data_IF_619968299091
#
_entry.id   IF_619968299091
#
_cell.length_a   1.000
_cell.length_b   1.000
_cell.length_c   1.000
_cell.angle_alpha   90.00
_cell.angle_beta   90.00
_cell.angle_gamma   90.00
#
_symmetry.space_group_name_H-M   'P 1'
#
loop_
_entity.id
_entity.type
_entity.pdbx_description
1 polymer ?
#
# COMPACT_ATOMS: atom_id res chain seq x y z
N UNK A 1 -66.45 29.74 31.30
CA UNK A 1 -64.55 30.18 31.70
C UNK A 1 -63.30 30.11 30.74
N UNK A 2 -63.58 31.58 30.83
CA UNK A 2 -62.76 32.20 29.04
C UNK A 2 -61.19 31.81 29.30
N UNK A 3 -60.69 31.22 28.62
CA UNK A 3 -59.24 30.64 28.15
C UNK A 3 -58.63 32.21 28.04
N UNK A 4 -57.63 32.62 29.04
CA UNK A 4 -56.86 33.73 28.83
C UNK A 4 -55.71 33.16 28.21
N UNK A 5 -55.02 33.57 26.82
CA UNK A 5 -54.06 33.01 26.61
C UNK A 5 -52.98 34.15 26.31
N UNK A 6 -51.96 33.93 27.51
CA UNK A 6 -51.04 34.62 27.52
C UNK A 6 -50.01 35.64 26.66
N UNK A 7 -49.81 36.88 26.66
CA UNK A 7 -49.02 37.81 25.29
C UNK A 7 -47.90 37.04 24.95
N UNK A 8 -46.98 36.08 25.95
CA UNK A 8 -45.75 35.40 25.69
C UNK A 8 -46.32 34.04 24.72
N UNK A 9 -47.19 33.40 24.64
CA UNK A 9 -47.45 32.12 24.02
C UNK A 9 -47.76 32.55 22.13
N UNK A 10 -48.24 34.54 21.95
CA UNK A 10 -48.39 34.57 20.90
C UNK A 10 -47.14 35.27 19.84
N UNK A 11 -45.72 35.44 21.09
CA UNK A 11 -44.72 35.90 20.76
C UNK A 11 -43.87 34.65 20.12
N UNK A 12 -44.24 33.60 21.05
CA UNK A 12 -43.40 32.28 20.71
C UNK A 12 -43.83 31.38 19.43
N UNK A 13 -45.55 31.96 19.33
CA UNK A 13 -46.07 31.05 17.57
C UNK A 13 -45.81 32.00 16.59
N UNK A 14 -45.70 33.47 16.67
CA UNK A 14 -45.14 34.19 15.75
C UNK A 14 -43.65 33.90 15.54
N UNK A 15 -42.20 34.27 16.17
CA UNK A 15 -40.94 34.02 15.98
C UNK A 15 -40.82 32.27 15.49
N UNK A 16 -41.74 31.54 15.66
CA UNK A 16 -41.69 30.16 15.12
C UNK A 16 -42.14 29.89 13.73
N UNK A 17 -42.92 30.70 13.53
CA UNK A 17 -43.76 30.96 11.66
C UNK A 17 -42.48 31.82 11.08
N UNK A 18 -41.93 32.54 11.91
CA UNK A 18 -40.67 33.77 10.81
C UNK A 18 -39.30 32.47 10.56
N UNK A 19 -39.32 31.78 11.49
CA UNK A 19 -37.85 30.28 11.41
C UNK A 19 -37.95 29.67 10.05
N UNK A 20 -38.93 29.31 9.60
CA UNK A 20 -39.95 28.73 8.08
C UNK A 20 -39.28 29.39 6.79
N UNK A 21 -38.89 30.58 6.88
CA UNK A 21 -38.93 31.19 5.29
C UNK A 21 -37.08 31.38 5.30
N UNK A 22 -36.41 30.73 5.43
CA UNK A 22 -35.50 30.24 5.13
C UNK A 22 -35.15 29.99 3.04
N UNK A 23 -34.21 30.80 3.12
CA UNK A 23 -34.25 30.75 1.51
C UNK A 23 -34.19 30.07 0.61
N UNK A 24 -35.82 29.31 -0.08
CA UNK A 24 -35.23 27.64 -0.49
C UNK A 24 -34.70 28.42 -1.80
N UNK A 25 -34.35 29.07 -2.58
CA UNK A 25 -33.88 29.92 -3.17
C UNK A 25 -32.36 29.24 -3.62
N UNK A 26 -31.64 29.37 -2.87
CA UNK A 26 -29.90 28.86 -3.09
C UNK A 26 -30.15 27.27 -3.18
N UNK A 27 -30.43 26.54 -2.90
CA UNK A 27 -30.74 25.09 -2.68
C UNK A 27 -31.39 24.60 -4.00
N UNK A 28 -32.02 25.38 -4.35
CA UNK A 28 -32.68 24.95 -5.73
C UNK A 28 -31.82 25.16 -7.36
N UNK A 29 -30.99 25.92 -6.99
CA UNK A 29 -29.88 26.75 -8.04
C UNK A 29 -28.77 25.21 -8.63
N UNK A 30 -28.52 24.55 -7.41
CA UNK A 30 -27.81 23.48 -7.18
C UNK A 30 -28.23 22.10 -7.97
N UNK A 31 -29.75 22.17 -8.15
CA UNK A 31 -30.68 20.86 -8.47
C UNK A 31 -30.62 20.93 -9.80
N UNK A 32 -30.46 22.17 -10.75
CA UNK A 32 -31.34 22.52 -12.30
C UNK A 32 -30.20 21.57 -13.67
N UNK A 33 -30.64 20.68 -13.91
CA UNK A 33 -29.67 19.91 -15.11
C UNK A 33 -29.27 21.25 -15.52
N UNK A 34 -28.00 21.19 -15.77
CA UNK A 34 -27.32 22.06 -17.24
C UNK A 34 -26.88 21.43 -18.13
N UNK A 35 -27.20 21.95 -19.34
CA UNK A 35 -26.39 21.41 -20.56
C UNK A 35 -25.01 21.75 -21.00
N UNK A 36 -23.95 21.64 -21.75
CA UNK A 36 -22.87 22.13 -21.51
C UNK A 36 -22.85 22.14 -23.04
N UNK A 37 -21.81 23.32 -23.73
CA UNK A 37 -21.96 23.64 -25.45
C UNK A 37 -21.27 23.93 -25.28
N UNK A 38 -19.70 23.89 -24.90
CA UNK A 38 -18.13 24.66 -24.82
C UNK A 38 -17.26 24.15 -26.06
N UNK A 39 -17.21 24.80 -27.45
CA UNK A 39 -16.71 24.46 -28.27
C UNK A 39 -15.41 25.76 -28.77
N UNK A 40 -14.00 25.05 -28.67
CA UNK A 40 -12.84 25.69 -28.44
C UNK A 40 -12.90 27.02 -27.46
N UNK A 41 -13.52 26.77 -26.82
CA UNK A 41 -13.54 28.08 -25.31
C UNK A 41 -12.85 28.45 -24.87
N UNK A 42 -12.02 29.46 -24.30
CA UNK A 42 -11.10 29.74 -23.34
C UNK A 42 -11.49 28.97 -21.62
N UNK A 43 -10.24 28.48 -21.27
CA UNK A 43 -10.58 27.26 -19.72
C UNK A 43 -10.70 28.29 -19.11
N UNK A 44 -10.18 29.64 -18.55
CA UNK A 44 -10.62 30.97 -17.96
C UNK A 44 -12.28 31.13 -18.10
N UNK A 45 -12.76 31.52 -19.11
CA UNK A 45 -13.91 32.20 -19.49
C UNK A 45 -14.95 30.78 -18.83
N UNK A 46 -14.69 29.34 -18.90
CA UNK A 46 -15.48 28.48 -18.62
C UNK A 46 -15.27 28.09 -17.50
N UNK A 47 -14.22 27.95 -16.60
CA UNK A 47 -14.01 28.22 -15.33
C UNK A 47 -14.92 28.97 -14.40
N UNK A 48 -14.53 30.32 -14.88
CA UNK A 48 -15.60 31.51 -14.17
C UNK A 48 -17.42 31.34 -14.22
N UNK A 49 -17.51 30.17 -15.58
CA UNK A 49 -19.18 29.90 -15.99
C UNK A 49 -19.49 28.83 -14.57
N UNK A 50 -18.09 28.05 -14.57
CA UNK A 50 -18.56 26.69 -13.36
C UNK A 50 -18.85 27.57 -12.26
N UNK A 51 -17.86 28.67 -11.96
CA UNK A 51 -18.23 29.35 -11.04
C UNK A 51 -19.08 30.07 -10.20
N UNK A 52 -20.13 30.32 -11.37
CA UNK A 52 -21.07 31.27 -11.00
C UNK A 52 -22.20 29.91 -11.16
N UNK A 53 -22.14 29.08 -11.90
CA UNK A 53 -23.38 28.16 -11.55
C UNK A 53 -23.01 27.59 -9.99
N UNK A 54 -21.85 26.98 -9.44
CA UNK A 54 -21.54 26.49 -8.26
C UNK A 54 -21.54 27.27 -7.24
N UNK A 55 -21.89 28.86 -7.24
CA UNK A 55 -22.01 29.70 -6.21
C UNK A 55 -20.54 29.91 -5.88
N UNK A 56 -19.50 29.64 -6.27
CA UNK A 56 -18.01 29.50 -5.66
C UNK A 56 -17.30 30.56 -6.42
N UNK A 57 -16.22 30.57 -5.69
CA UNK A 57 -15.19 31.89 -6.10
C UNK A 57 -14.24 31.03 -7.02
N UNK A 58 -13.72 31.40 -8.37
CA UNK A 58 -12.94 30.47 -8.85
C UNK A 58 -11.48 31.86 -8.92
N UNK A 59 -10.21 31.35 -8.84
CA UNK A 59 -9.03 31.88 -9.12
C UNK A 59 -7.56 31.54 -10.40
N UNK A 60 -8.13 31.70 -11.10
CA UNK A 60 -7.19 30.89 -12.32
C UNK A 60 -5.52 31.43 -12.39
N UNK A 61 -5.04 30.99 -12.54
CA UNK A 61 -3.25 30.99 -12.74
C UNK A 61 -3.28 32.12 -14.05
N UNK A 62 -2.10 32.47 -14.31
CA UNK A 62 -2.01 33.04 -15.56
C UNK A 62 -1.38 32.12 -16.63
N UNK A 63 -0.27 31.25 -15.64
CA UNK A 63 -0.17 30.25 -16.60
C UNK A 63 -0.66 29.31 -17.72
N UNK A 64 -2.54 29.29 -17.21
CA UNK A 64 -3.18 28.46 -17.42
C UNK A 64 -4.00 29.21 -18.71
N UNK A 65 -3.77 28.54 -19.72
CA UNK A 65 -4.04 28.94 -21.08
C UNK A 65 -4.32 28.02 -22.06
N UNK A 66 -4.86 28.46 -23.08
CA UNK A 66 -5.64 27.40 -24.23
C UNK A 66 -7.56 27.33 -24.18
N UNK A 67 -7.49 26.25 -25.25
CA UNK A 67 -9.07 26.13 -25.07
C UNK A 67 -9.88 24.52 -24.78
N UNK A 68 -11.25 24.45 -24.44
CA UNK A 68 -11.37 23.56 -24.32
C UNK A 68 -12.27 23.32 -25.14
N UNK A 69 -12.88 21.38 -25.37
CA UNK A 69 -14.04 21.53 -25.74
C UNK A 69 -14.81 20.14 -24.78
N UNK A 70 -16.06 20.97 -24.48
CA UNK A 70 -16.56 19.92 -23.66
C UNK A 70 -18.17 20.15 -23.81
N UNK A 71 -18.85 18.72 -24.45
CA UNK A 71 -20.58 18.76 -24.97
C UNK A 71 -20.84 17.56 -24.39
N UNK A 72 -22.34 17.84 -23.78
CA UNK A 72 -22.67 17.02 -23.57
C UNK A 72 -24.19 17.10 -24.19
N UNK A 73 -24.63 16.18 -24.92
CA UNK A 73 -26.46 16.16 -25.15
C UNK A 73 -27.44 15.16 -24.61
N UNK A 74 -26.71 15.56 -23.09
CA UNK A 74 -27.92 15.21 -21.76
C UNK A 74 -27.73 16.38 -20.60
N UNK A 75 -28.81 16.75 -20.13
CA UNK A 75 -28.52 17.80 -19.02
C UNK A 75 -28.02 16.83 -18.03
N UNK A 76 -26.87 17.86 -17.13
CA UNK A 76 -25.98 16.85 -16.29
C UNK A 76 -26.99 18.06 -15.01
N UNK A 77 -26.71 16.89 -13.78
CA UNK A 77 -26.39 17.94 -12.46
C UNK A 77 -25.30 18.96 -12.86
N UNK A 78 -25.06 20.16 -11.53
CA UNK A 78 -23.94 21.62 -11.60
C UNK A 78 -22.89 20.19 -11.60
N UNK A 79 -22.64 19.35 -10.37
CA UNK A 79 -21.56 18.78 -9.97
C UNK A 79 -21.40 17.57 -10.76
N UNK A 80 -22.16 17.08 -11.37
CA UNK A 80 -21.64 15.89 -12.66
C UNK A 80 -21.10 16.97 -13.80
N UNK A 81 -21.23 18.46 -13.97
CA UNK A 81 -20.75 19.03 -15.12
C UNK A 81 -19.42 19.32 -14.72
N UNK A 82 -18.84 20.00 -13.38
CA UNK A 82 -18.02 19.77 -13.37
C UNK A 82 -17.15 19.39 -12.93
N UNK A 83 -17.45 17.33 -12.55
CA UNK A 83 -16.34 16.99 -12.78
C UNK A 83 -15.92 16.52 -14.02
N UNK A 84 -16.87 16.53 -14.62
CA UNK A 84 -16.53 16.55 -16.49
C UNK A 84 -15.89 17.49 -17.04
N UNK A 85 -15.75 18.41 -16.92
CA UNK A 85 -15.44 19.77 -16.98
C UNK A 85 -13.57 19.45 -15.91
N UNK A 86 -13.29 19.06 -14.63
CA UNK A 86 -12.12 19.10 -14.08
C UNK A 86 -11.61 18.00 -14.69
N UNK A 87 -12.53 17.02 -15.44
CA UNK A 87 -11.69 15.53 -16.05
C UNK A 87 -10.89 16.05 -17.46
N UNK A 88 -11.55 16.78 -18.18
CA UNK A 88 -11.30 17.15 -19.50
C UNK A 88 -9.77 18.84 -18.98
N UNK A 89 -10.34 19.72 -17.57
CA UNK A 89 -8.90 20.28 -17.84
C UNK A 89 -7.70 19.53 -17.54
N UNK A 90 -7.46 18.04 -16.69
CA UNK A 90 -6.62 17.07 -16.25
C UNK A 90 -5.68 16.93 -17.55
N UNK A 91 -6.70 16.39 -18.67
CA UNK A 91 -6.16 15.90 -20.02
C UNK A 91 -5.44 17.38 -20.55
N UNK A 92 -5.73 18.08 -20.37
CA UNK A 92 -4.71 19.29 -20.89
C UNK A 92 -3.77 19.97 -19.89
N UNK A 93 -3.72 18.89 -19.07
CA UNK A 93 -2.42 19.52 -18.09
C UNK A 93 -2.26 20.35 -16.72
N UNK A 94 -3.75 20.45 -16.26
CA UNK A 94 -4.57 21.38 -15.33
C UNK A 94 -5.15 21.11 -14.45
N UNK A 95 -4.92 21.00 -13.49
CA UNK A 95 -5.63 20.72 -11.86
C UNK A 95 -6.25 22.17 -11.28
N UNK A 96 -7.67 21.28 -10.75
CA UNK A 96 -8.31 22.09 -9.77
C UNK A 96 -8.06 21.81 -8.23
N UNK A 97 -7.78 22.67 -7.46
CA UNK A 97 -7.18 22.70 -6.08
C UNK A 97 -8.87 23.28 -5.24
N UNK A 98 -8.75 22.55 -4.68
CA UNK A 98 -10.12 23.34 -3.65
C UNK A 98 -9.54 23.27 -2.36
N UNK A 99 -9.04 24.62 -1.93
CA UNK A 99 -8.60 25.59 -0.72
C UNK A 99 -9.95 26.87 -0.20
N UNK A 100 -9.97 25.97 1.03
CA UNK A 100 -10.71 27.17 2.09
C UNK A 100 -11.49 28.29 1.42
N UNK A 101 -12.63 27.54 0.35
CA UNK A 101 -13.98 27.74 -0.36
C UNK A 101 -14.06 28.42 -1.54
N UNK A 102 -12.43 28.14 -1.90
CA UNK A 102 -11.81 28.89 -3.48
C UNK A 102 -11.70 27.96 -4.37
N UNK A 103 -11.83 27.91 -5.40
CA UNK A 103 -11.32 26.52 -6.59
C UNK A 103 -10.45 27.82 -7.39
N UNK A 104 -9.12 26.77 -7.45
CA UNK A 104 -7.92 27.42 -7.81
C UNK A 104 -7.77 26.58 -8.69
N UNK A 105 -7.41 27.06 -10.21
CA UNK A 105 -7.22 26.45 -11.09
C UNK A 105 -5.48 26.75 -11.53
N UNK A 106 -4.99 25.53 -11.17
CA UNK A 106 -3.01 25.65 -11.13
C UNK A 106 -2.76 24.31 -12.61
N UNK A 107 -1.49 24.64 -12.87
CA UNK A 107 -0.77 23.43 -13.85
C UNK A 107 -0.76 22.10 -12.94
N UNK A 108 -0.97 21.18 -13.29
CA UNK A 108 -1.22 19.87 -12.17
C UNK A 108 0.48 19.65 -11.95
N UNK A 109 1.54 20.08 -11.93
CA UNK A 109 2.93 19.91 -11.67
C UNK A 109 2.82 20.92 -10.14
N UNK A 110 1.93 22.12 -10.22
CA UNK A 110 1.97 22.51 -9.27
C UNK A 110 0.82 22.74 -8.34
N UNK A 111 -0.12 21.71 -8.46
CA UNK A 111 -1.37 21.47 -7.85
C UNK A 111 -1.29 20.32 -6.31
N UNK A 112 -0.15 19.79 -6.42
CA UNK A 112 0.45 19.23 -5.06
C UNK A 112 1.05 19.92 -3.82
N UNK A 113 1.24 20.89 -4.29
CA UNK A 113 1.57 22.51 -3.65
C UNK A 113 0.62 23.19 -2.88
N UNK A 114 -0.08 23.14 -3.43
CA UNK A 114 -1.19 24.20 -3.14
C UNK A 114 -2.81 23.17 -2.72
N UNK A 115 -2.58 21.76 -2.75
CA UNK A 115 -3.59 20.84 -1.64
C UNK A 115 -3.13 20.91 -0.75
N UNK A 116 -4.28 21.83 0.35
CA UNK A 116 -4.44 21.52 1.94
C UNK A 116 -5.44 20.32 2.66
N UNK A 117 -5.89 19.56 1.59
CA UNK A 117 -6.19 18.47 2.07
C UNK A 117 -4.93 17.34 2.55
N UNK A 118 -4.84 17.11 3.85
CA UNK A 118 -4.19 16.01 4.45
C UNK A 118 -5.11 15.05 5.24
N UNK A 119 -4.97 13.84 5.18
CA UNK A 119 -6.28 12.83 5.25
C UNK A 119 -5.61 11.51 5.72
N UNK A 120 -6.32 10.75 6.71
CA UNK A 120 -5.96 9.67 6.98
C UNK A 120 -7.48 8.47 6.47
N UNK A 121 -7.64 9.73 5.89
CA UNK A 121 -8.98 8.34 5.19
C UNK A 121 -9.16 8.62 3.98
N UNK A 122 -10.33 8.07 3.01
CA UNK A 122 -10.56 8.52 1.62
C UNK A 122 -11.26 9.61 1.46
N UNK A 123 -10.81 10.72 0.65
CA UNK A 123 -11.51 11.98 0.56
C UNK A 123 -12.49 11.75 -0.54
N UNK A 124 -13.42 12.74 -0.29
CA UNK A 124 -14.74 12.64 -0.97
C UNK A 124 -14.41 13.65 -2.35
N UNK A 125 -14.92 13.25 -3.46
CA UNK A 125 -14.01 14.04 -4.75
C UNK A 125 -12.86 13.07 -5.47
N UNK A 126 -13.68 12.41 -6.80
CA UNK A 126 -12.83 11.74 -7.50
C UNK A 126 -11.61 12.71 -8.18
N UNK A 127 -11.37 13.96 -8.38
CA UNK A 127 -10.91 14.48 -9.26
C UNK A 127 -9.87 16.26 -8.57
N UNK A 128 -9.48 15.62 -7.58
CA UNK A 128 -9.18 16.50 -6.59
C UNK A 128 -7.88 15.57 -6.24
N UNK A 129 -6.64 16.97 -5.85
CA UNK A 129 -5.35 16.56 -5.36
C UNK A 129 -5.65 16.88 -4.40
N UNK A 130 -5.28 15.40 -3.59
CA UNK A 130 -4.73 15.29 -2.03
C UNK A 130 -3.89 14.88 -1.51
N UNK A 131 -3.45 14.82 0.03
CA UNK A 131 -2.17 13.84 0.51
C UNK A 131 -2.98 13.10 1.32
N UNK A 132 -2.67 12.21 1.37
CA UNK A 132 -3.17 10.55 1.63
C UNK A 132 -2.16 9.82 2.51
N UNK A 133 -2.14 9.80 4.11
CA UNK A 133 -0.91 8.54 4.99
C UNK A 133 -1.85 7.41 4.84
N UNK A 134 -1.05 6.10 4.61
CA UNK A 134 -1.48 4.94 4.82
C UNK A 134 -0.20 4.25 6.24
N UNK A 135 -0.94 3.90 6.94
CA UNK A 135 -0.11 3.01 8.05
C UNK A 135 -0.24 1.76 7.36
N UNK A 136 1.25 1.22 7.73
CA UNK A 136 1.37 -0.39 7.26
C UNK A 136 1.50 -1.09 8.56
N UNK A 137 1.04 -2.21 8.65
CA UNK A 137 1.26 -2.78 9.72
C UNK A 137 1.88 -4.38 9.38
N UNK A 138 2.33 -4.39 8.34
CA UNK A 138 2.77 -5.97 8.65
C UNK A 138 3.99 -5.99 7.57
N UNK A 139 3.99 -4.76 6.46
CA UNK A 139 5.02 -4.62 5.38
C UNK A 139 5.62 -3.37 5.64
N UNK A 140 6.51 -3.40 4.99
CA UNK A 140 7.66 -2.08 5.08
C UNK A 140 7.51 -1.12 4.03
N UNK A 141 6.75 0.36 4.34
CA UNK A 141 6.60 1.23 3.51
C UNK A 141 8.05 1.72 2.65
N UNK A 142 9.51 1.21 2.74
CA UNK A 142 10.33 1.60 2.38
C UNK A 142 10.52 0.37 0.78
N UNK A 143 9.86 -0.56 1.24
CA UNK A 143 9.60 -1.63 0.01
C UNK A 143 8.43 -1.62 -0.48
N UNK A 144 7.59 -1.02 -0.64
CA UNK A 144 6.23 -0.58 -1.31
C UNK A 144 6.58 0.84 -2.21
N UNK A 145 7.57 1.85 -2.25
CA UNK A 145 7.70 3.01 -2.66
C UNK A 145 7.67 2.36 -3.88
N UNK A 146 9.30 1.64 -4.13
CA UNK A 146 9.44 1.24 -5.89
C UNK A 146 7.87 0.39 -6.33
N UNK A 147 7.66 -0.21 -5.79
CA UNK A 147 6.48 -1.02 -6.55
C UNK A 147 5.47 -0.31 -7.00
N UNK A 148 5.28 0.71 -5.72
CA UNK A 148 3.55 1.64 -5.54
C UNK A 148 3.99 2.91 -7.01
N UNK A 149 5.09 3.83 -7.08
CA UNK A 149 5.98 4.65 -7.37
C UNK A 149 4.94 4.27 -9.03
N UNK A 150 5.16 3.62 -10.01
CA UNK A 150 4.60 3.64 -11.61
C UNK A 150 3.33 3.87 -11.53
N UNK A 151 2.05 3.28 -10.05
CA UNK A 151 1.13 3.89 -10.33
C UNK A 151 0.57 4.68 -9.94
N UNK A 152 1.51 5.98 -9.57
CA UNK A 152 1.78 6.97 -8.91
C UNK A 152 1.54 8.64 -10.13
N UNK A 153 0.57 9.14 -10.37
CA UNK A 153 0.49 10.40 -11.31
C UNK A 153 1.99 10.51 -11.61
N UNK A 154 2.65 10.83 -12.57
CA UNK A 154 3.74 11.34 -13.21
C UNK A 154 4.45 12.65 -12.48
N UNK A 155 3.45 13.97 -12.00
CA UNK A 155 3.84 15.01 -11.31
C UNK A 155 3.56 14.88 -9.95
N UNK A 156 2.81 13.54 -9.18
CA UNK A 156 2.80 13.32 -8.14
C UNK A 156 3.91 12.80 -7.39
N UNK A 157 3.58 12.52 -5.80
CA UNK A 157 4.94 12.21 -4.92
C UNK A 157 4.29 10.95 -4.00
N UNK A 158 5.23 10.72 -4.36
CA UNK A 158 4.93 8.97 -3.18
C UNK A 158 6.27 8.63 -2.22
N UNK A 159 6.02 8.86 -0.64
CA UNK A 159 7.75 8.59 0.18
C UNK A 159 7.23 7.97 1.39
N UNK A 160 8.15 7.38 1.86
CA UNK A 160 8.13 6.26 3.36
C UNK A 160 8.85 7.23 4.60
N UNK A 161 7.87 6.74 5.37
CA UNK A 161 8.17 7.50 6.66
C UNK A 161 8.38 6.08 7.41
N UNK A 162 10.22 6.19 7.77
CA UNK A 162 10.48 4.61 8.09
C UNK A 162 10.17 4.78 9.60
N UNK A 163 10.18 5.81 10.70
CA UNK A 163 10.03 5.97 11.73
C UNK A 163 8.64 5.62 12.08
N UNK A 164 7.51 5.54 11.30
CA UNK A 164 6.10 5.31 11.79
C UNK A 164 6.01 4.19 10.55
N UNK A 165 6.41 3.55 9.56
CA UNK A 165 6.41 2.74 9.05
C UNK A 165 4.69 3.45 8.03
N UNK A 166 5.12 4.59 7.69
CA UNK A 166 4.11 5.33 7.00
C UNK A 166 4.67 5.00 5.39
N UNK A 167 3.24 5.71 5.00
CA UNK A 167 3.66 6.03 3.03
C UNK A 167 2.54 7.02 3.37
N UNK A 168 3.42 8.17 2.60
CA UNK A 168 3.04 9.93 2.21
C UNK A 168 2.79 9.90 0.83
N UNK A 169 1.28 9.83 0.07
CA UNK A 169 0.89 9.73 -1.10
C UNK A 169 0.29 10.63 -1.62
N UNK A 170 0.62 11.78 -2.19
CA UNK A 170 -0.16 12.79 -2.69
C UNK A 170 -0.45 12.65 -4.35
N UNK A 171 -1.44 12.56 -4.44
CA UNK A 171 -2.50 12.61 -5.52
C UNK A 171 -3.72 13.03 -5.83
N UNK A 172 -4.14 12.06 -7.10
CA UNK A 172 -5.94 12.40 -7.30
C UNK A 172 -6.39 11.55 -6.22
N UNK A 173 -7.73 12.14 -5.54
CA UNK A 173 -8.73 11.01 -4.56
C UNK A 173 -9.11 9.93 -5.47
N UNK A 174 -9.21 9.64 -6.44
CA UNK A 174 -9.69 8.26 -6.90
C UNK A 174 -8.92 7.36 -7.24
N UNK A 175 -7.21 7.67 -7.11
CA UNK A 175 -5.86 7.26 -7.42
C UNK A 175 -5.45 6.66 -6.38
N UNK A 176 -6.13 7.59 -5.25
CA UNK A 176 -5.38 7.53 -3.73
C UNK A 176 -6.63 6.04 -3.09
N UNK A 177 -7.69 6.32 -3.41
CA UNK A 177 -8.58 5.12 -3.13
C UNK A 177 -7.86 3.62 -3.87
N UNK A 178 -7.79 3.98 -4.85
CA UNK A 178 -7.14 2.50 -6.22
C UNK A 178 -5.79 2.39 -4.89
N UNK A 179 -4.50 2.63 -4.54
CA UNK A 179 -3.70 2.63 -4.04
C UNK A 179 -4.31 1.82 -2.41
N UNK A 180 -5.08 2.91 -2.08
CA UNK A 180 -5.66 2.00 -0.39
C UNK A 180 -5.87 0.85 -0.63
N UNK A 181 -6.37 0.66 -1.67
CA UNK A 181 -6.79 -0.82 -2.40
C UNK A 181 -5.76 -1.99 -2.44
N UNK A 182 -5.11 -1.65 -3.72
CA UNK A 182 -3.35 -2.27 -3.19
C UNK A 182 -2.91 -1.87 -2.17
N UNK A 183 -2.44 -1.44 -1.10
CA UNK A 183 -2.08 -1.09 -0.22
C UNK A 183 -2.30 -2.30 0.80
N UNK A 184 -3.95 -2.48 1.23
CA UNK A 184 -4.70 -2.92 2.02
C UNK A 184 -4.50 -4.72 1.79
N UNK A 185 -4.17 -5.02 -0.10
CA UNK A 185 -4.24 -6.10 -0.39
C UNK A 185 -2.81 -6.69 -0.03
N UNK A 186 -1.84 -5.46 -0.26
CA UNK A 186 0.00 -6.56 0.21
C UNK A 186 0.05 -6.29 1.65
N UNK A 187 -0.40 -5.41 2.58
CA UNK A 187 -0.27 -5.55 3.69
C UNK A 187 -0.91 -5.93 4.59
N UNK A 188 -0.96 -7.39 4.13
CA UNK A 188 -1.36 -9.03 4.99
C UNK A 188 0.15 -9.41 6.12
N UNK A 189 -0.57 -10.05 6.80
CA UNK A 189 0.53 -11.05 8.03
C UNK A 189 0.91 -11.64 7.34
N UNK A 190 2.61 -11.18 6.63
CA UNK A 190 2.95 -12.41 6.11
C UNK A 190 3.31 -13.69 7.28
N UNK A 191 2.75 -14.72 7.10
CA UNK A 191 2.53 -15.93 7.88
C UNK A 191 4.31 -16.33 7.32
N UNK A 192 4.85 -15.65 8.35
CA UNK A 192 6.48 -15.77 8.64
C UNK A 192 5.99 -17.28 9.79
N UNK A 193 5.89 -18.04 8.92
CA UNK A 193 5.88 -19.70 9.37
C UNK A 193 6.97 -19.82 10.25
N UNK A 194 6.98 -20.25 11.54
CA UNK A 194 8.22 -20.55 12.18
C UNK A 194 7.33 -22.03 11.79
N UNK A 195 8.24 -23.13 11.13
CA UNK A 195 8.20 -24.57 11.58
C UNK A 195 9.15 -25.35 12.25
N UNK A 196 9.31 -25.82 13.07
CA UNK A 196 10.24 -26.88 13.56
C UNK A 196 10.16 -28.49 13.25
N UNK A 197 11.36 -28.68 12.50
CA UNK A 197 10.63 -30.43 11.82
C UNK A 197 11.82 -30.79 12.80
N UNK A 198 11.47 -31.70 13.39
CA UNK A 198 11.98 -33.01 14.44
C UNK A 198 13.04 -34.04 13.35
N UNK A 199 14.10 -33.92 13.32
CA UNK A 199 14.93 -34.76 12.50
C UNK A 199 15.60 -36.47 13.55
N UNK A 200 15.18 -37.34 12.63
CA UNK A 200 15.17 -38.64 13.12
C UNK A 200 16.40 -39.67 13.00
N UNK A 201 17.32 -39.29 11.73
CA UNK A 201 18.68 -40.45 11.83
C UNK A 201 19.92 -38.69 11.63
N UNK A 202 19.60 -37.70 11.14
CA UNK A 202 20.76 -36.58 10.91
C UNK A 202 20.89 -35.51 11.91
N UNK A 203 21.62 -35.01 12.53
CA UNK A 203 22.64 -34.64 13.16
C UNK A 203 21.82 -32.48 12.33
N UNK A 204 20.71 -32.32 13.56
CA UNK A 204 20.47 -30.84 13.45
C UNK A 204 21.20 -29.66 12.72
N UNK A 205 22.78 -29.52 13.59
CA UNK A 205 23.49 -28.99 13.46
C UNK A 205 24.39 -29.20 12.17
N UNK A 206 24.60 -30.43 11.65
CA UNK A 206 25.25 -30.92 10.19
C UNK A 206 24.08 -30.37 9.44
N UNK A 207 22.77 -30.77 9.39
CA UNK A 207 21.51 -30.62 8.42
C UNK A 207 21.51 -28.68 8.23
N UNK A 208 21.80 -27.81 9.37
CA UNK A 208 20.99 -26.75 8.89
C UNK A 208 21.91 -25.76 7.42
N UNK A 209 22.81 -26.45 7.91
CA UNK A 209 24.18 -25.27 6.94
C UNK A 209 23.77 -25.84 5.35
N UNK A 210 23.39 -27.21 5.18
CA UNK A 210 23.33 -27.84 4.19
C UNK A 210 22.28 -27.17 3.39
N UNK A 211 21.02 -27.53 4.33
CA UNK A 211 19.66 -27.14 4.06
C UNK A 211 19.83 -25.16 3.67
N UNK A 212 20.34 -24.49 4.29
CA UNK A 212 20.37 -23.01 4.23
C UNK A 212 20.82 -22.97 2.64
N UNK A 213 22.28 -23.63 2.74
CA UNK A 213 23.16 -23.76 1.00
C UNK A 213 22.23 -23.83 -0.34
N UNK A 214 20.72 -24.70 0.10
CA UNK A 214 19.82 -25.06 -1.18
C UNK A 214 19.32 -24.01 -1.44
N UNK A 215 18.50 -23.54 -0.11
CA UNK A 215 17.36 -22.59 -0.35
C UNK A 215 17.99 -21.43 -0.87
N UNK A 216 19.19 -20.74 -0.85
CA UNK A 216 19.63 -19.62 -0.68
C UNK A 216 20.20 -19.90 -2.33
N UNK A 217 20.54 -21.22 -2.65
CA UNK A 217 20.56 -21.30 -4.77
C UNK A 217 19.71 -21.30 -5.25
N UNK A 218 18.54 -21.93 -4.82
CA UNK A 218 17.61 -22.11 -5.82
C UNK A 218 16.93 -20.35 -5.67
N UNK A 219 17.23 -19.44 -4.52
CA UNK A 219 16.59 -18.01 -4.73
C UNK A 219 17.63 -17.24 -5.44
N UNK A 220 18.43 -17.60 -6.03
CA UNK A 220 19.58 -16.79 -7.28
C UNK A 220 19.29 -17.05 -8.43
N UNK A 221 18.69 -18.19 -8.76
CA UNK A 221 17.84 -18.91 -9.97
C UNK A 221 17.47 -17.78 -10.90
N UNK A 222 17.42 -16.23 -10.77
CA UNK A 222 17.07 -15.41 -11.63
C UNK A 222 17.87 -14.82 -12.71
N UNK A 223 17.81 -15.94 -13.51
CA UNK A 223 18.39 -14.79 -14.69
C UNK A 223 20.37 -13.98 -15.00
N UNK A 224 21.02 -14.95 -15.69
CA UNK A 224 22.56 -14.11 -16.20
C UNK A 224 21.89 -12.89 -16.40
N UNK A 225 23.19 -11.97 -16.02
CA UNK A 225 23.33 -10.70 -16.82
C UNK A 225 24.79 -10.60 -15.88
N UNK A 226 26.02 -11.33 -16.49
CA UNK A 226 26.98 -10.73 -16.51
C UNK A 226 27.32 -9.39 -16.56
N UNK A 227 27.40 -8.59 -15.53
CA UNK A 227 28.29 -7.28 -15.20
C UNK A 227 28.95 -6.59 -14.79
N UNK A 228 29.87 -6.72 -14.89
CA UNK A 228 31.06 -6.17 -13.51
C UNK A 228 31.18 -5.13 -12.68
N UNK A 229 31.32 -5.79 -11.55
CA UNK A 229 31.95 -4.50 -10.60
C UNK A 229 31.14 -3.29 -10.06
N UNK A 230 30.51 -3.62 -9.23
CA UNK A 230 30.35 -2.86 -7.92
C UNK A 230 29.18 -3.70 -6.94
N UNK A 231 29.69 -3.97 -5.72
CA UNK A 231 29.05 -4.28 -4.73
C UNK A 231 27.34 -3.44 -4.31
N UNK A 232 26.59 -3.77 -4.89
CA UNK A 232 25.32 -2.99 -4.54
C UNK A 232 25.21 -3.31 -3.68
N UNK A 233 24.65 -2.90 -2.29
CA UNK A 233 24.37 -3.76 -0.96
C UNK A 233 22.53 -4.06 -1.96
N UNK A 234 22.57 -5.76 -1.70
CA UNK A 234 21.46 -6.11 -1.84
C UNK A 234 20.26 -5.17 -0.92
N UNK A 235 19.28 -5.19 -1.57
CA UNK A 235 17.95 -4.65 -1.47
C UNK A 235 17.74 -5.93 -0.26
N UNK A 236 17.98 -5.51 1.10
CA UNK A 236 17.05 -6.35 2.17
C UNK A 236 15.62 -5.83 2.44
N UNK A 237 14.82 -6.90 1.32
CA UNK A 237 13.53 -6.46 1.29
C UNK A 237 13.02 -7.95 1.05
N UNK A 238 13.60 -9.00 0.29
CA UNK A 238 12.84 -10.10 0.60
C UNK A 238 12.64 -11.08 1.93
N UNK A 239 12.17 -11.44 2.49
CA UNK A 239 12.36 -12.71 3.22
C UNK A 239 12.65 -13.65 3.32
N UNK A 240 14.07 -13.81 3.25
CA UNK A 240 15.02 -14.96 2.89
C UNK A 240 14.56 -15.84 4.10
N UNK A 241 14.41 -17.34 3.39
CA UNK A 241 14.37 -18.27 4.34
C UNK A 241 15.34 -18.26 4.88
N UNK A 242 15.66 -18.67 6.58
CA UNK A 242 16.55 -19.20 7.74
C UNK A 242 16.12 -20.25 7.95
N UNK A 243 16.95 -21.25 7.75
CA UNK A 243 17.38 -22.80 8.91
C UNK A 243 18.22 -22.03 9.53
N UNK A 244 17.69 -22.34 11.22
CA UNK A 244 18.55 -22.47 12.54
C UNK A 244 18.04 -24.34 13.16
N UNK A 245 19.39 -24.75 13.65
CA UNK A 245 19.75 -25.95 14.37
C UNK A 245 19.00 -25.46 15.66
N UNK A 246 18.50 -26.19 16.23
CA UNK A 246 17.86 -26.78 17.68
C UNK A 246 18.53 -27.88 17.85
N UNK A 247 19.78 -27.84 18.62
CA UNK A 247 20.26 -28.47 19.29
C UNK A 247 19.68 -29.64 20.08
N UNK A 248 19.19 -28.96 21.31
CA UNK A 248 18.33 -29.39 22.38
C UNK A 248 17.08 -30.95 21.93
N UNK A 249 16.26 -30.48 21.06
CA UNK A 249 15.22 -31.59 20.43
C UNK A 249 15.54 -31.67 19.52
N UNK A 250 17.47 -31.67 18.88
CA UNK A 250 17.42 -32.35 17.47
C UNK A 250 16.45 -31.93 16.17
N UNK A 251 16.45 -30.60 16.29
CA UNK A 251 15.30 -30.26 15.06
C UNK A 251 15.59 -28.82 14.40
N UNK A 252 15.04 -29.08 13.60
CA UNK A 252 15.42 -27.89 12.44
C UNK A 252 14.28 -26.74 12.75
N UNK A 253 14.89 -25.57 13.13
CA UNK A 253 13.90 -23.95 13.11
C UNK A 253 13.99 -23.92 11.31
N UNK A 254 12.83 -23.69 10.69
CA UNK A 254 12.58 -23.39 9.46
C UNK A 254 11.91 -21.47 9.57
N UNK A 255 12.30 -20.79 8.96
CA UNK A 255 11.90 -19.56 8.92
C UNK A 255 11.42 -19.28 7.67
N UNK A 256 10.13 -18.87 7.35
CA UNK A 256 10.48 -18.76 5.50
C UNK A 256 9.35 -17.55 5.70
N UNK A 257 9.34 -16.80 4.72
CA UNK A 257 8.20 -15.73 4.45
C UNK A 257 7.19 -16.08 3.71
N UNK A 258 6.77 -17.69 2.92
CA UNK A 258 6.01 -17.67 2.02
C UNK A 258 5.91 -19.16 2.64
N UNK A 259 4.52 -19.86 2.66
CA UNK A 259 4.02 -21.47 2.86
C UNK A 259 4.70 -22.41 2.02
N UNK A 260 4.86 -22.08 0.93
CA UNK A 260 5.65 -22.41 -0.44
C UNK A 260 6.98 -22.95 -0.14
N UNK A 261 7.48 -22.03 0.66
CA UNK A 261 8.91 -21.84 0.97
C UNK A 261 9.11 -23.01 2.00
N UNK A 262 8.28 -23.05 3.04
CA UNK A 262 8.44 -24.03 4.08
C UNK A 262 8.37 -25.50 3.75
N UNK A 263 7.25 -25.55 2.82
CA UNK A 263 6.93 -26.90 1.92
C UNK A 263 8.14 -27.42 1.22
N UNK A 264 8.86 -26.61 0.44
CA UNK A 264 9.84 -27.18 0.01
C UNK A 264 10.98 -27.29 1.11
N UNK A 265 11.61 -26.72 1.58
CA UNK A 265 12.45 -26.43 2.95
C UNK A 265 12.76 -27.91 3.54
N UNK A 266 11.02 -28.05 3.61
CA UNK A 266 10.48 -29.43 4.78
C UNK A 266 10.84 -30.66 3.59
N UNK A 267 10.24 -30.60 2.26
CA UNK A 267 10.95 -31.58 1.33
C UNK A 267 12.63 -31.89 1.17
N UNK A 268 13.07 -31.02 1.03
CA UNK A 268 14.53 -31.56 1.21
C UNK A 268 14.93 -32.05 2.51
N UNK A 269 14.64 -31.39 4.01
CA UNK A 269 14.84 -32.16 4.53
C UNK A 269 14.17 -33.40 4.76
N UNK A 270 13.36 -34.01 4.98
CA UNK A 270 12.98 -35.28 4.50
C UNK A 270 13.48 -36.27 3.54
N UNK A 271 14.09 -35.38 2.27
CA UNK A 271 15.11 -36.11 1.48
C UNK A 271 16.33 -36.71 2.06
N UNK A 272 17.04 -35.75 3.19
CA UNK A 272 18.37 -35.42 3.81
C UNK A 272 18.36 -36.56 4.60
N UNK A 273 17.00 -36.60 5.74
CA UNK A 273 16.98 -37.32 6.81
C UNK A 273 16.90 -39.07 6.77
N UNK A 274 17.30 -39.42 5.77
CA UNK A 274 17.66 -40.42 5.91
C UNK A 274 18.52 -41.42 6.42
N UNK A 275 18.03 -42.60 7.06
CA UNK A 275 19.02 -43.56 7.50
C UNK A 275 20.21 -43.73 7.22
N UNK A 276 21.37 -43.39 7.45
CA UNK A 276 22.83 -43.89 6.80
C UNK A 276 22.68 -45.43 6.32
N UNK A 277 23.33 -45.73 5.61
CA UNK A 277 22.99 -46.97 4.69
C UNK A 277 24.32 -47.87 5.51
N UNK A 278 25.26 -47.37 6.56
CA UNK A 278 26.14 -47.73 7.23
C UNK A 278 26.09 -48.11 8.61
N UNK A 279 24.37 -47.76 8.80
CA UNK A 279 24.15 -47.89 10.91
C UNK A 279 23.92 -46.50 11.75
N UNK A 280 23.67 -47.27 12.39
CA UNK A 280 23.58 -45.45 13.94
C UNK A 280 25.58 -45.76 13.57
N UNK A 281 25.59 -44.13 12.99
CA UNK A 281 27.11 -43.69 13.07
C UNK A 281 27.57 -43.16 14.74
N UNK A 282 28.45 -44.32 14.90
CA UNK A 282 29.33 -43.44 16.20
C UNK A 282 30.63 -44.82 15.70
N UNK A 283 31.68 -44.29 15.05
CA UNK A 283 32.81 -44.72 14.87
C UNK A 283 33.32 -45.43 15.71
N UNK A 284 32.48 -45.73 17.13
CA UNK A 284 32.79 -46.26 18.19
C UNK A 284 32.06 -47.43 18.57
N UNK A 285 33.04 -48.58 17.84
CA UNK A 285 32.26 -49.82 17.74
C UNK A 285 32.86 -50.32 19.68
N UNK A 286 31.80 -50.77 20.28
CA UNK A 286 32.18 -51.49 21.89
C UNK A 286 32.03 -53.21 21.75
N UNK A 287 33.66 -54.01 21.55
CA UNK A 287 33.52 -55.05 21.41
C UNK A 287 34.04 -55.77 22.74
N UNK A 288 33.16 -57.14 23.50
CA UNK A 288 33.36 -57.00 24.36
C UNK A 288 34.35 -58.09 24.41
N UNK A 289 35.14 -58.77 24.53
CA UNK A 289 36.86 -59.68 24.63
C UNK A 289 36.54 -60.65 25.88
N UNK A 290 35.97 -61.70 25.29
CA UNK A 290 36.16 -62.99 26.25
C UNK A 290 37.20 -63.46 26.57
N UNK A 291 38.57 -63.48 26.06
CA UNK A 291 39.96 -64.13 26.29
C UNK A 291 40.85 -63.66 26.14
N UNK A 292 41.34 -62.00 25.77
CA UNK A 292 42.16 -61.16 25.72
C UNK A 292 42.01 -59.53 26.58
N UNK A 293 42.97 -59.41 26.92
CA UNK A 293 43.43 -58.14 27.62
C UNK A 293 42.43 -56.66 27.04
N UNK A 294 41.39 -56.12 26.88
CA UNK A 294 41.50 -54.97 26.19
C UNK A 294 42.62 -53.74 25.78
N UNK A 295 43.32 -53.66 26.73
CA UNK A 295 44.60 -52.84 26.99
C UNK A 295 45.44 -53.07 26.02
N UNK A 296 46.01 -54.82 25.92
CA UNK A 296 46.97 -55.31 25.33
C UNK A 296 46.54 -55.24 23.52
N UNK A 297 45.32 -56.02 23.25
CA UNK A 297 44.73 -55.42 22.16
C UNK A 297 44.49 -54.26 21.38
N UNK A 298 44.20 -53.09 22.11
CA UNK A 298 44.24 -51.48 21.55
C UNK A 298 45.67 -51.32 21.64
N UNK A 299 46.50 -51.23 21.82
CA UNK A 299 48.09 -51.13 21.68
C UNK A 299 48.38 -51.89 20.17
N UNK A 300 48.12 -53.10 19.82
CA UNK A 300 48.30 -54.10 18.68
C UNK A 300 47.62 -53.24 17.58
N UNK A 301 46.26 -53.16 18.01
CA UNK A 301 45.70 -52.12 16.90
C UNK A 301 45.73 -50.83 16.45
N UNK A 302 46.44 -50.62 17.86
CA UNK A 302 46.96 -48.90 17.46
C UNK A 302 48.49 -48.73 15.87
N UNK A 303 49.20 -49.92 16.01
CA UNK A 303 50.48 -50.00 15.48
C UNK A 303 49.84 -50.18 14.23
#
# INVERSE_FOLDING_TARGET
MPFRISPASLSLALALLLATLAPAGLAQAMRDPVTLNFVDADIGAVARTFASILGREVVVDPRVKGTITLQTDKPLLPTVAFERFVETLRLSGYAVVDGAGVLKLVPEADAKLQSDSVSQQPLPGANQVATQIFKLQFENATNLVPVLRPLVSPNNIISAIAGSNALVVTDYAANLQRLGKIIAAVDVPNVTGVELVALRHALAADLAPVVQRMLDASSSSTVGSAATGAAQPAAEGGFRTTVAAETRGNALVIRAGNAARIQLARDIVERLDQPSPEGPAGNIHVVYLRNAEATRLATVLRA
#
